data_IF_259781597816
#
_entry.id   IF_259781597816
#
_cell.length_a   1.000
_cell.length_b   1.000
_cell.length_c   1.000
_cell.angle_alpha   90.00
_cell.angle_beta   90.00
_cell.angle_gamma   90.00
#
_symmetry.space_group_name_H-M   'P 1'
#
loop_
_entity.id
_entity.type
_entity.pdbx_description
1 polymer ?
#
# COMPACT_ATOMS: atom_id res chain seq x y z
N UNK A 1 20.17 23.04 22.13
CA UNK A 1 20.88 23.52 21.07
C UNK A 1 20.32 22.62 19.83
N UNK A 2 20.76 23.85 18.64
CA UNK A 2 20.49 23.72 17.10
C UNK A 2 21.05 22.25 16.68
N UNK A 3 20.28 21.53 16.16
CA UNK A 3 21.44 20.11 15.17
C UNK A 3 21.02 20.79 13.46
N UNK A 4 22.74 20.66 13.32
CA UNK A 4 22.88 20.44 12.01
C UNK A 4 22.83 19.18 11.52
N UNK A 5 21.97 18.86 10.30
CA UNK A 5 22.05 17.81 9.60
C UNK A 5 22.66 17.81 7.80
N UNK A 6 23.93 17.11 7.63
CA UNK A 6 23.98 16.83 6.12
C UNK A 6 23.44 16.16 5.20
N UNK A 7 22.90 16.53 4.32
CA UNK A 7 22.36 16.20 3.21
C UNK A 7 23.00 15.11 2.47
N UNK A 8 22.77 13.76 2.78
CA UNK A 8 23.67 12.43 1.94
C UNK A 8 22.74 12.21 0.68
N UNK A 9 23.28 11.05 0.28
CA UNK A 9 22.91 10.67 -1.34
C UNK A 9 21.60 10.04 -0.92
N UNK A 10 20.84 9.69 0.16
CA UNK A 10 19.74 9.24 0.87
C UNK A 10 18.10 10.05 0.64
N UNK A 11 19.10 11.77 0.87
CA UNK A 11 17.71 12.31 1.11
C UNK A 11 18.13 13.08 -0.42
N UNK A 12 18.61 13.56 -1.28
CA UNK A 12 19.06 13.62 -2.97
C UNK A 12 17.75 14.28 -3.42
N UNK A 13 17.20 15.47 -3.79
CA UNK A 13 16.53 15.78 -4.37
C UNK A 13 15.06 15.79 -3.14
N UNK A 14 15.10 15.53 -1.81
CA UNK A 14 13.92 15.32 -1.42
C UNK A 14 13.08 17.30 -0.40
N UNK A 15 11.94 16.99 -0.51
CA UNK A 15 11.35 18.25 0.04
C UNK A 15 12.13 18.22 1.44
N UNK A 16 12.19 19.46 1.57
CA UNK A 16 12.38 19.82 3.28
C UNK A 16 11.27 19.75 4.46
N UNK A 17 10.15 19.84 4.01
CA UNK A 17 8.67 19.32 4.15
C UNK A 17 9.00 17.64 5.01
N UNK A 18 8.82 16.81 3.83
CA UNK A 18 9.17 15.48 3.88
C UNK A 18 10.18 15.15 4.85
N UNK A 19 11.72 15.98 4.59
CA UNK A 19 13.16 15.27 5.66
C UNK A 19 12.48 15.80 7.08
N UNK A 20 12.08 16.83 7.12
CA UNK A 20 11.82 17.31 8.45
C UNK A 20 10.99 16.39 9.32
N UNK A 21 9.31 16.14 8.42
CA UNK A 21 8.82 15.03 9.03
C UNK A 21 9.33 13.44 9.37
N UNK A 22 10.16 13.24 8.69
CA UNK A 22 10.76 12.11 8.65
C UNK A 22 11.79 12.04 9.65
N UNK A 23 12.42 12.88 10.21
CA UNK A 23 13.23 12.99 10.62
C UNK A 23 12.82 13.29 13.00
N UNK A 24 11.68 14.43 12.53
CA UNK A 24 11.01 14.80 13.61
C UNK A 24 9.69 14.35 14.15
N UNK A 25 9.85 12.41 14.21
CA UNK A 25 8.69 11.52 15.13
C UNK A 25 8.63 12.54 16.25
N UNK A 26 7.37 12.77 16.52
CA UNK A 26 6.69 12.93 17.50
C UNK A 26 6.29 14.49 17.63
N UNK A 27 6.66 15.49 16.52
CA UNK A 27 6.76 17.38 16.45
C UNK A 27 4.94 17.00 14.99
N UNK A 28 4.30 17.55 15.64
CA UNK A 28 3.00 17.56 15.35
C UNK A 28 3.50 18.41 14.09
N UNK A 29 3.28 18.41 12.89
CA UNK A 29 3.14 18.87 11.55
C UNK A 29 3.00 20.28 11.51
N UNK A 30 1.79 20.79 12.36
CA UNK A 30 1.44 22.34 12.35
C UNK A 30 3.19 23.27 12.84
N UNK A 31 3.65 22.50 14.07
CA UNK A 31 4.63 23.20 14.56
C UNK A 31 6.12 22.50 13.56
N UNK A 32 6.02 22.32 13.06
CA UNK A 32 7.37 21.61 11.81
C UNK A 32 7.14 23.16 10.94
N UNK A 33 5.77 22.83 9.58
CA UNK A 33 5.67 24.40 9.10
C UNK A 33 5.71 25.56 9.65
N UNK A 34 5.39 25.67 11.04
CA UNK A 34 5.31 27.10 12.00
C UNK A 34 7.04 27.13 11.80
N UNK A 35 7.80 26.34 12.10
CA UNK A 35 9.45 27.11 12.02
C UNK A 35 9.72 26.69 11.23
N UNK A 36 9.23 26.21 9.75
CA UNK A 36 9.67 26.34 8.23
C UNK A 36 9.26 28.08 8.25
N UNK A 37 7.89 28.44 8.26
CA UNK A 37 7.40 29.81 8.10
C UNK A 37 8.56 30.82 8.92
N UNK A 38 8.63 30.49 9.77
CA UNK A 38 9.69 31.55 10.83
C UNK A 38 10.79 31.48 10.26
N UNK A 39 11.01 30.59 9.58
CA UNK A 39 13.09 30.88 9.48
C UNK A 39 13.35 30.27 10.53
N UNK A 40 13.26 29.29 11.50
CA UNK A 40 13.53 28.30 12.22
C UNK A 40 14.61 27.51 11.38
N UNK A 41 14.41 26.91 10.67
CA UNK A 41 14.70 26.30 9.81
C UNK A 41 14.96 26.59 9.18
N UNK A 42 16.52 26.13 8.62
CA UNK A 42 17.46 26.93 7.43
C UNK A 42 18.08 25.73 6.89
N UNK A 43 18.21 26.19 5.37
CA UNK A 43 19.11 25.66 4.24
C UNK A 43 20.27 26.43 4.40
N UNK A 44 21.72 25.72 4.27
CA UNK A 44 22.75 26.70 3.85
C UNK A 44 22.82 28.41 4.73
N UNK A 45 22.35 27.94 5.39
CA UNK A 45 21.95 29.63 6.57
C UNK A 45 20.64 29.95 6.06
N UNK A 46 20.63 29.89 4.83
CA UNK A 46 19.34 30.47 4.04
C UNK A 46 17.99 29.97 4.38
N UNK A 47 16.65 31.19 4.64
CA UNK A 47 15.62 30.96 5.15
C UNK A 47 14.86 30.29 3.24
N UNK A 48 13.84 29.58 3.72
CA UNK A 48 13.74 28.33 2.31
C UNK A 48 12.21 28.04 2.77
N UNK A 49 11.48 27.85 1.59
CA UNK A 49 10.17 26.99 2.06
C UNK A 49 10.27 25.49 2.02
N UNK A 50 8.62 25.60 2.28
CA UNK A 50 8.70 24.14 3.18
C UNK A 50 8.67 22.75 1.62
N UNK A 51 8.48 23.06 0.39
CA UNK A 51 8.81 22.24 -0.79
C UNK A 51 10.13 22.69 -1.15
N UNK A 52 11.03 23.35 -0.78
CA UNK A 52 12.52 23.24 -1.24
C UNK A 52 12.92 21.87 -1.25
N UNK A 53 13.30 21.45 -2.54
CA UNK A 53 14.17 20.32 -2.75
C UNK A 53 15.86 20.27 -2.02
N UNK A 54 16.29 19.15 -1.65
CA UNK A 54 17.29 19.14 -0.91
C UNK A 54 18.34 18.62 -1.68
N UNK A 55 19.82 19.38 -2.15
CA UNK A 55 20.71 18.68 -2.75
C UNK A 55 21.75 18.01 -1.79
N UNK A 56 22.86 16.68 -2.56
CA UNK A 56 23.74 16.25 -1.31
C UNK A 56 24.35 17.54 -1.21
N UNK A 57 25.30 17.31 0.15
CA UNK A 57 26.15 18.64 0.65
C UNK A 57 25.23 20.00 1.20
N UNK A 58 23.92 19.76 1.18
CA UNK A 58 23.46 21.11 2.07
C UNK A 58 22.72 20.69 3.47
N UNK A 59 23.58 22.16 4.26
CA UNK A 59 23.42 21.63 5.53
C UNK A 59 21.78 22.00 6.07
N UNK A 60 21.37 21.46 6.96
CA UNK A 60 19.93 21.20 7.56
C UNK A 60 20.13 21.80 8.65
N UNK A 61 19.83 23.53 9.38
CA UNK A 61 19.61 23.93 10.37
C UNK A 61 18.25 23.24 11.41
N UNK A 62 18.03 22.82 12.34
CA UNK A 62 16.68 21.98 13.15
C UNK A 62 17.15 23.16 14.37
N UNK A 63 16.10 23.73 14.74
CA UNK A 63 15.69 24.37 15.99
C UNK A 63 15.83 23.43 17.17
N UNK A 64 15.85 23.70 18.63
CA UNK A 64 15.49 22.61 19.43
C UNK A 64 13.83 22.96 19.12
N UNK A 65 13.42 21.75 19.39
CA UNK A 65 11.53 21.15 18.97
C UNK A 65 11.47 20.32 20.34
N UNK A 66 10.40 20.55 21.04
CA UNK A 66 10.18 19.65 21.97
C UNK A 66 9.35 18.51 21.57
N UNK A 67 9.65 17.83 21.26
CA UNK A 67 8.77 16.21 21.38
C UNK A 67 7.45 16.48 22.18
N UNK A 68 6.52 16.43 22.30
CA UNK A 68 5.66 16.00 22.79
C UNK A 68 5.76 13.80 23.09
N UNK A 69 5.35 14.12 24.26
CA UNK A 69 5.81 12.23 24.60
C UNK A 69 5.54 11.49 23.58
N UNK A 70 6.25 10.75 22.71
CA UNK A 70 6.86 9.76 22.08
C UNK A 70 6.12 8.66 22.80
N UNK A 71 4.79 8.30 22.56
CA UNK A 71 4.14 6.71 23.03
C UNK A 71 5.44 5.97 22.95
N UNK A 72 5.90 5.13 23.94
CA UNK A 72 7.01 4.13 24.27
C UNK A 72 6.77 3.37 23.08
N UNK A 73 6.98 3.24 22.11
CA UNK A 73 6.83 2.55 21.25
C UNK A 73 6.96 0.60 21.78
N UNK A 74 5.61 0.10 21.69
CA UNK A 74 5.39 -1.26 22.47
C UNK A 74 6.36 -2.37 21.94
N UNK A 75 7.55 -3.30 22.42
CA UNK A 75 8.37 -3.75 21.66
C UNK A 75 7.11 -4.37 20.50
N UNK A 76 8.20 -5.06 19.32
CA UNK A 76 7.85 -5.66 17.90
C UNK A 76 7.67 -7.04 18.76
N UNK A 77 6.70 -7.63 18.43
CA UNK A 77 6.42 -9.23 18.39
C UNK A 77 7.71 -9.77 17.94
N UNK A 78 8.64 -10.26 18.49
CA UNK A 78 9.89 -11.25 17.37
C UNK A 78 8.80 -11.90 15.96
N UNK A 79 8.12 -12.63 17.26
CA UNK A 79 7.21 -13.74 15.88
C UNK A 79 6.77 -13.36 14.73
N UNK A 80 6.48 -11.46 14.49
CA UNK A 80 6.33 -11.19 13.50
C UNK A 80 7.33 -10.74 12.69
N UNK A 81 8.30 -10.53 13.14
CA UNK A 81 9.79 -10.33 12.25
C UNK A 81 9.90 -11.44 11.51
N UNK A 82 9.86 -12.40 12.28
CA UNK A 82 9.71 -14.04 11.52
C UNK A 82 9.37 -14.60 10.62
N UNK A 83 7.80 -14.37 10.46
CA UNK A 83 6.58 -14.45 9.90
C UNK A 83 7.02 -13.27 8.60
N UNK A 84 7.64 -12.01 8.99
CA UNK A 84 8.09 -11.50 7.63
C UNK A 84 9.02 -11.90 6.76
N UNK A 85 10.13 -12.03 7.58
CA UNK A 85 11.47 -12.68 6.94
C UNK A 85 10.90 -13.92 5.93
N UNK A 86 10.37 -14.95 6.45
CA UNK A 86 9.85 -15.76 5.55
C UNK A 86 8.79 -15.75 4.33
N UNK A 87 8.16 -14.54 4.44
CA UNK A 87 7.45 -13.97 3.07
C UNK A 87 8.02 -13.08 2.28
N UNK A 88 9.84 -12.77 2.28
CA UNK A 88 10.12 -12.38 1.46
C UNK A 88 10.21 -12.87 -0.03
N UNK A 89 9.77 -12.95 -1.07
CA UNK A 89 9.72 -13.13 -2.57
C UNK A 89 11.02 -12.76 -2.83
N UNK A 90 11.57 -11.80 -2.78
CA UNK A 90 12.52 -11.13 -3.48
C UNK A 90 13.74 -10.18 -3.31
N UNK A 91 14.43 -10.15 -2.69
CA UNK A 91 15.40 -9.01 -2.41
C UNK A 91 16.70 -8.61 -3.22
N UNK A 92 16.89 -7.65 -3.34
CA UNK A 92 18.22 -6.79 -3.87
C UNK A 92 19.23 -6.05 -3.25
N UNK A 93 19.99 -5.42 -3.35
CA UNK A 93 20.86 -4.36 -2.78
C UNK A 93 19.89 -3.24 -2.32
N UNK A 94 19.02 -3.23 -3.67
CA UNK A 94 17.80 -1.65 -3.72
C UNK A 94 16.57 -1.88 -3.83
N UNK A 95 16.44 -3.18 -3.61
CA UNK A 95 14.69 -3.85 -3.76
C UNK A 95 14.58 -4.61 -2.61
N UNK A 96 13.24 -4.75 -2.42
CA UNK A 96 12.92 -5.78 -1.50
C UNK A 96 11.10 -5.76 -1.81
N UNK A 97 10.94 -7.39 -2.33
CA UNK A 97 9.30 -7.70 -2.79
C UNK A 97 9.29 -8.65 -1.30
N UNK A 98 7.82 -7.97 -0.94
CA UNK A 98 7.04 -9.26 0.22
C UNK A 98 6.12 -9.55 -0.12
N UNK A 99 5.44 -10.81 0.26
CA UNK A 99 3.84 -10.93 0.24
C UNK A 99 3.21 -10.87 1.52
N UNK A 100 2.81 -9.89 1.71
CA UNK A 100 2.06 -8.94 3.03
C UNK A 100 1.38 -9.88 3.21
N UNK A 101 1.07 -9.86 4.33
CA UNK A 101 -0.57 -10.54 4.81
C UNK A 101 -1.50 -10.05 4.76
N UNK A 102 -2.74 -10.73 4.96
CA UNK A 102 -4.16 -9.65 5.27
C UNK A 102 -4.43 -9.93 6.35
N UNK A 103 -4.46 -8.55 7.28
CA UNK A 103 -5.06 -8.13 8.02
C UNK A 103 -3.82 -6.70 8.93
N UNK A 104 -2.50 -7.07 8.01
CA UNK A 104 -1.26 -6.13 8.82
C UNK A 104 -1.63 -4.97 7.73
N UNK A 105 -1.31 -3.91 8.21
CA UNK A 105 -1.09 -2.12 7.75
C UNK A 105 -0.03 -1.90 6.85
N UNK A 106 -0.01 -1.50 5.74
CA UNK A 106 1.34 -1.31 5.48
C UNK A 106 2.46 -0.01 6.37
N UNK A 107 1.45 0.76 6.33
CA UNK A 107 2.14 1.87 7.45
C UNK A 107 1.15 1.87 8.88
N UNK A 108 1.52 2.34 10.22
CA UNK A 108 1.49 2.90 11.44
C UNK A 108 0.45 3.97 11.23
N UNK A 109 -0.44 4.19 11.88
CA UNK A 109 -1.43 5.44 11.69
C UNK A 109 -2.35 5.14 12.40
N UNK A 110 -3.41 6.03 12.42
CA UNK A 110 -4.61 6.46 13.42
C UNK A 110 -5.47 5.38 14.39
N UNK A 111 -4.78 4.69 15.19
CA UNK A 111 -4.94 3.37 16.11
C UNK A 111 -3.82 2.17 15.74
N UNK A 112 -3.23 2.67 14.51
CA UNK A 112 -2.22 1.29 14.60
C UNK A 112 -0.71 1.85 14.73
N UNK A 113 -0.29 1.28 15.98
CA UNK A 113 1.08 1.86 16.57
C UNK A 113 2.48 1.25 15.59
N UNK A 114 2.07 0.54 14.39
CA UNK A 114 3.45 0.08 13.87
C UNK A 114 2.73 -0.77 13.02
N UNK A 115 3.23 -0.46 11.01
CA UNK A 115 2.90 -1.43 10.23
C UNK A 115 3.75 -1.91 9.42
N UNK A 116 3.63 -2.42 8.49
CA UNK A 116 4.66 -3.57 7.70
C UNK A 116 6.44 -2.78 7.86
N UNK A 117 6.01 -1.59 6.96
CA UNK A 117 7.34 -0.95 6.96
C UNK A 117 8.26 -0.55 8.01
N UNK A 118 7.05 0.16 9.46
CA UNK A 118 7.99 -0.14 10.65
C UNK A 118 8.72 -0.78 10.98
N UNK A 119 7.54 -2.26 10.65
CA UNK A 119 8.47 -3.80 11.24
C UNK A 119 9.91 -4.36 10.62
N UNK A 120 9.86 -3.73 9.26
CA UNK A 120 10.83 -3.82 8.28
C UNK A 120 11.89 -3.36 8.62
N UNK A 121 12.08 -1.79 9.10
CA UNK A 121 12.92 -1.30 9.28
C UNK A 121 13.67 -1.85 10.80
N UNK A 122 13.33 -2.19 11.40
CA UNK A 122 13.54 -3.12 13.09
C UNK A 122 14.95 -4.28 12.05
N UNK A 123 14.02 -4.67 11.34
CA UNK A 123 15.10 -6.03 10.55
C UNK A 123 16.47 -5.53 10.36
N UNK A 124 16.60 -4.75 9.83
CA UNK A 124 17.66 -3.69 9.44
C UNK A 124 17.70 -2.30 9.84
N UNK A 125 18.33 -2.00 10.76
CA UNK A 125 18.43 -0.88 12.04
C UNK A 125 19.59 -0.07 10.95
N UNK A 126 20.28 -0.77 9.73
CA UNK A 126 21.35 0.13 8.96
C UNK A 126 20.27 0.31 8.00
N UNK A 127 19.95 -0.12 7.51
CA UNK A 127 19.38 0.29 6.14
C UNK A 127 18.50 2.05 6.37
N UNK A 128 18.78 2.99 6.08
CA UNK A 128 18.25 4.04 6.20
C UNK A 128 17.07 4.53 5.89
N UNK A 129 16.37 3.99 5.00
CA UNK A 129 15.46 4.23 3.84
C UNK A 129 14.48 3.61 3.44
N UNK A 130 14.30 2.55 3.84
CA UNK A 130 12.76 1.63 3.62
C UNK A 130 11.61 2.32 3.02
N UNK A 131 11.55 2.22 2.08
CA UNK A 131 10.38 3.13 1.38
C UNK A 131 9.21 2.51 0.52
N UNK A 132 8.00 2.12 0.68
CA UNK A 132 6.98 1.65 0.01
C UNK A 132 6.81 2.19 -1.41
N UNK A 133 7.04 1.68 -2.55
CA UNK A 133 6.65 1.86 -3.81
C UNK A 133 5.48 2.60 -4.22
N UNK A 134 4.76 1.20 -3.42
CA UNK A 134 2.78 1.20 -4.00
C UNK A 134 2.29 0.98 -2.74
N UNK A 135 1.05 0.93 -2.31
CA UNK A 135 0.31 0.50 -1.01
C UNK A 135 -0.49 -0.73 -1.53
N UNK A 136 -0.87 -1.40 -0.39
CA UNK A 136 -1.78 -2.44 -0.26
C UNK A 136 -2.87 -2.22 1.27
N UNK A 137 -4.29 -2.44 0.90
CA UNK A 137 -4.87 -2.20 1.91
C UNK A 137 -4.70 -3.01 2.79
N UNK A 138 -5.25 -3.05 4.06
CA UNK A 138 -4.95 -3.65 5.11
C UNK A 138 -5.35 -5.32 5.27
N UNK A 139 -6.51 -5.28 4.06
CA UNK A 139 -7.11 -7.12 4.50
C UNK A 139 -6.39 -7.26 2.90
N UNK A 140 -5.60 -6.78 2.08
CA UNK A 140 -5.55 -7.34 0.81
C UNK A 140 -3.79 -7.61 1.02
N UNK A 141 -3.77 -9.33 0.79
CA UNK A 141 -2.80 -9.91 1.01
C UNK A 141 -1.95 -9.54 -0.62
N UNK A 142 -0.66 -10.54 -0.07
CA UNK A 142 0.38 -10.58 -1.68
C UNK A 142 1.14 -9.45 -2.39
N UNK A 143 1.79 -9.08 -3.57
CA UNK A 143 2.91 -8.70 -3.53
C UNK A 143 3.04 -6.97 -2.99
N UNK A 144 3.95 -6.87 -2.53
CA UNK A 144 4.13 -5.10 -1.78
C UNK A 144 5.89 -5.12 -2.26
N UNK A 145 6.39 -3.93 -2.71
CA UNK A 145 7.42 -3.88 -3.88
C UNK A 145 7.38 -2.41 -2.23
N UNK A 146 8.65 -2.47 -1.94
CA UNK A 146 9.60 -1.96 -0.79
C UNK A 146 11.38 -1.06 -1.79
N UNK A 147 11.26 -0.20 -1.75
CA UNK A 147 12.64 0.47 -2.02
C UNK A 147 13.24 0.36 -0.82
N UNK A 148 15.01 0.38 -0.93
CA UNK A 148 15.93 0.21 -0.21
C UNK A 148 16.57 1.61 -0.78
N UNK A 149 16.52 2.09 -1.50
CA UNK A 149 17.01 3.34 -2.08
C UNK A 149 16.32 4.20 -3.00
N UNK A 150 16.33 5.57 -2.34
CA UNK A 150 15.84 6.53 -2.70
C UNK A 150 15.67 6.89 -4.33
N UNK A 151 17.03 6.71 -4.89
CA UNK A 151 16.96 6.72 -6.75
C UNK A 151 15.68 5.50 -7.23
N UNK A 152 16.03 4.34 -7.07
CA UNK A 152 14.76 3.28 -7.40
C UNK A 152 13.86 3.83 -6.82
N UNK A 153 13.33 4.25 -5.77
CA UNK A 153 12.08 4.79 -5.09
C UNK A 153 11.39 6.03 -6.53
N UNK A 154 12.22 6.92 -6.97
CA UNK A 154 11.56 7.94 -7.87
C UNK A 154 11.71 6.86 -9.43
N UNK A 155 12.31 6.33 -9.65
CA UNK A 155 12.06 5.19 -11.32
C UNK A 155 11.41 4.54 -10.98
N UNK A 156 10.69 3.83 -10.02
CA UNK A 156 9.43 2.82 -9.74
C UNK A 156 8.56 4.10 -9.36
N UNK A 157 8.33 4.94 -9.13
CA UNK A 157 7.35 5.83 -9.09
C UNK A 157 6.94 6.74 -10.76
N UNK A 158 7.90 7.22 -10.79
CA UNK A 158 8.34 7.31 -12.64
C UNK A 158 7.32 6.66 -13.33
N UNK A 159 7.52 4.90 -13.02
CA UNK A 159 7.22 3.80 -13.89
C UNK A 159 5.22 3.71 -13.44
N UNK A 160 5.09 3.95 -12.47
CA UNK A 160 3.67 4.05 -11.89
C UNK A 160 2.91 5.14 -12.73
N UNK A 161 3.14 6.40 -12.21
CA UNK A 161 2.82 7.14 -12.99
C UNK A 161 2.26 7.26 -14.59
N UNK A 162 3.61 6.42 -15.58
CA UNK A 162 3.37 6.46 -17.01
C UNK A 162 2.54 5.30 -17.06
N UNK A 163 1.79 4.21 -15.93
CA UNK A 163 1.50 3.14 -16.07
C UNK A 163 2.00 1.58 -15.96
N UNK A 164 3.28 2.26 -16.59
CA UNK A 164 3.96 1.05 -16.91
C UNK A 164 4.72 -0.04 -16.03
N UNK A 165 3.74 0.05 -14.86
CA UNK A 165 3.27 -1.32 -14.40
C UNK A 165 2.28 -2.26 -14.02
N UNK A 166 2.65 -3.51 -14.39
CA UNK A 166 1.28 -4.10 -14.41
C UNK A 166 1.25 -4.96 -13.08
N UNK A 167 0.40 -4.47 -12.60
CA UNK A 167 -0.49 -5.25 -11.02
C UNK A 167 -1.19 -6.55 -11.60
N UNK A 168 -0.94 -7.04 -11.09
CA UNK A 168 -2.10 -8.75 -11.37
C UNK A 168 -2.32 -8.82 -10.13
N UNK A 169 -4.24 -8.92 -9.74
CA UNK A 169 -4.56 -9.06 -8.45
C UNK A 169 -5.48 -10.47 -8.93
N UNK A 170 -5.71 -11.50 -7.96
CA UNK A 170 -6.45 -12.40 -7.83
C UNK A 170 -8.27 -12.10 -7.04
N UNK A 171 -9.45 -12.43 -7.18
CA UNK A 171 -10.45 -11.79 -6.42
C UNK A 171 -11.74 -12.93 -6.81
N UNK A 172 -12.27 -13.17 -5.69
CA UNK A 172 -13.39 -13.66 -6.16
C UNK A 172 -14.55 -13.09 -5.64
N UNK A 173 -15.44 -12.78 -6.91
CA UNK A 173 -16.28 -12.23 -6.84
C UNK A 173 -17.99 -12.45 -6.71
N UNK A 174 -19.19 -11.75 -6.40
CA UNK A 174 -20.24 -12.40 -6.45
C UNK A 174 -20.94 -13.11 -8.01
N UNK A 175 -21.57 -13.89 -7.80
CA UNK A 175 -22.56 -14.35 -8.99
C UNK A 175 -21.74 -14.70 -10.05
N UNK A 176 -22.66 -14.98 -11.43
CA UNK A 176 -21.34 -15.10 -12.59
C UNK A 176 -21.31 -14.20 -13.55
N UNK A 177 -20.17 -13.70 -13.56
CA UNK A 177 -19.34 -12.92 -14.69
C UNK A 177 -20.06 -13.16 -16.23
N UNK A 178 -20.95 -12.60 -16.92
CA UNK A 178 -21.45 -12.43 -18.14
C UNK A 178 -20.90 -11.65 -19.12
N UNK A 179 -19.91 -11.15 -18.65
CA UNK A 179 -19.15 -10.25 -19.57
C UNK A 179 -17.29 -10.84 -19.53
N UNK A 180 -16.95 -10.94 -21.20
CA UNK A 180 -15.56 -11.72 -20.77
C UNK A 180 -14.46 -10.92 -20.14
N UNK A 181 -13.20 -10.22 -21.17
CA UNK A 181 -12.66 -9.40 -20.31
C UNK A 181 -13.50 -7.80 -20.37
N UNK A 182 -13.35 -7.02 -19.39
CA UNK A 182 -13.99 -6.09 -19.15
C UNK A 182 -12.91 -4.50 -18.26
N UNK A 183 -13.27 -3.43 -19.23
CA UNK A 183 -12.44 -2.31 -18.61
C UNK A 183 -13.05 -1.55 -17.97
N UNK A 184 -13.15 -1.24 -16.65
CA UNK A 184 -13.94 -0.22 -16.02
C UNK A 184 -13.15 1.28 -15.77
N UNK A 185 -13.78 2.05 -16.37
CA UNK A 185 -13.50 3.41 -16.24
C UNK A 185 -14.45 4.11 -15.17
N UNK A 186 -14.43 4.61 -14.26
CA UNK A 186 -15.12 5.03 -13.13
C UNK A 186 -14.04 6.12 -12.06
N UNK A 187 -14.90 6.96 -11.72
CA UNK A 187 -14.16 8.04 -11.08
C UNK A 187 -14.26 7.79 -9.84
N UNK A 188 -12.95 8.05 -8.98
CA UNK A 188 -13.24 7.41 -7.24
C UNK A 188 -13.37 8.47 -6.86
N UNK A 189 -14.26 9.18 -5.42
CA UNK A 189 -13.94 10.04 -4.24
C UNK A 189 -14.45 9.48 -3.32
N UNK A 190 -13.19 10.06 -2.66
CA UNK A 190 -13.26 9.70 -0.87
C UNK A 190 -14.19 10.21 0.03
N UNK A 191 -15.02 9.83 0.28
CA UNK A 191 -16.21 10.27 1.60
C UNK A 191 -15.95 10.41 2.92
N UNK A 192 -16.12 11.02 4.05
CA UNK A 192 -16.26 10.98 5.59
C UNK A 192 -17.56 10.63 6.04
N UNK A 193 -17.92 9.33 6.11
CA UNK A 193 -19.19 9.48 6.78
C UNK A 193 -19.06 9.56 8.08
N UNK A 194 -20.34 10.58 8.78
CA UNK A 194 -20.71 10.98 9.88
C UNK A 194 -19.65 9.96 11.34
N UNK A 195 -19.85 8.76 11.26
CA UNK A 195 -18.96 8.79 12.39
C UNK A 195 -17.14 8.57 12.06
N UNK A 196 -16.81 9.17 10.67
CA UNK A 196 -15.37 9.15 10.80
C UNK A 196 -14.63 8.68 10.02
N UNK A 197 -15.65 7.18 9.71
CA UNK A 197 -15.51 5.98 8.60
C UNK A 197 -15.19 6.61 7.33
N UNK A 198 -14.11 6.28 6.57
CA UNK A 198 -13.59 6.76 5.39
C UNK A 198 -13.85 5.45 4.35
N UNK A 199 -14.85 6.19 3.48
CA UNK A 199 -15.53 5.60 2.46
C UNK A 199 -15.01 5.77 0.88
N UNK A 200 -15.15 5.28 -0.07
CA UNK A 200 -15.12 5.56 -1.20
C UNK A 200 -16.11 5.02 -2.23
N UNK A 201 -16.45 6.02 -3.24
CA UNK A 201 -17.75 5.46 -3.85
C UNK A 201 -17.39 6.49 -5.80
N UNK A 202 -17.87 5.37 -6.43
CA UNK A 202 -18.01 6.19 -7.61
C UNK A 202 -18.56 7.51 -7.58
N UNK A 203 -17.99 8.51 -8.38
CA UNK A 203 -18.46 9.67 -8.03
C UNK A 203 -17.91 10.94 -9.77
N UNK A 204 -18.54 11.71 -10.35
CA UNK A 204 -17.96 12.52 -11.58
C UNK A 204 -17.13 13.41 -11.07
N UNK A 205 -17.32 13.20 -9.65
CA UNK A 205 -16.18 14.59 -8.99
C UNK A 205 -15.04 14.01 -8.75
N UNK A 206 -14.77 12.83 -8.85
CA UNK A 206 -14.25 12.23 -8.52
C UNK A 206 -12.37 12.32 -9.20
N UNK A 207 -11.84 11.53 -8.93
CA UNK A 207 -10.11 11.11 -9.36
C UNK A 207 -10.53 10.20 -10.37
N UNK A 208 -9.98 10.22 -11.49
CA UNK A 208 -10.19 9.17 -13.00
C UNK A 208 -9.66 7.78 -12.37
N UNK A 209 -10.28 6.42 -12.28
CA UNK A 209 -9.76 5.20 -12.13
C UNK A 209 -10.12 4.29 -13.39
N UNK A 210 -9.29 3.04 -13.14
CA UNK A 210 -9.31 2.42 -14.35
C UNK A 210 -8.66 1.22 -14.06
N UNK A 211 -9.84 0.21 -14.03
CA UNK A 211 -9.89 -1.58 -13.69
C UNK A 211 -10.15 -2.39 -14.97
N UNK A 212 -9.34 -3.23 -15.45
CA UNK A 212 -9.28 -4.21 -16.26
C UNK A 212 -9.21 -5.73 -15.74
N UNK A 213 -10.98 -5.98 -15.88
CA UNK A 213 -11.18 -7.49 -14.94
C UNK A 213 -11.34 -8.53 -15.72
N UNK A 214 -10.95 -9.53 -15.95
CA UNK A 214 -11.00 -10.81 -16.50
C UNK A 214 -11.44 -12.15 -15.59
N UNK A 215 -12.66 -12.63 -16.05
CA UNK A 215 -13.07 -14.00 -15.71
C UNK A 215 -11.96 -15.06 -15.82
N UNK A 216 -11.45 -15.86 -14.47
CA UNK A 216 -10.80 -16.86 -14.30
C UNK A 216 -11.44 -18.85 -14.42
N UNK A 217 -12.48 -18.10 -13.37
CA UNK A 217 -12.99 -19.29 -12.66
C UNK A 217 -14.40 -19.28 -12.77
N UNK A 218 -15.37 -19.84 -13.22
CA UNK A 218 -16.84 -19.76 -12.39
C UNK A 218 -17.43 -20.83 -11.47
N UNK A 219 -17.92 -20.60 -10.49
CA UNK A 219 -18.51 -21.57 -9.62
C UNK A 219 -19.72 -20.89 -9.50
N UNK A 220 -20.84 -21.88 -8.70
CA UNK A 220 -22.21 -21.67 -8.61
C UNK A 220 -23.01 -20.57 -8.73
N UNK A 221 -22.39 -19.96 -7.39
CA UNK A 221 -22.36 -18.23 -6.96
C UNK A 221 -21.58 -17.34 -6.78
N UNK A 222 -20.09 -17.58 -7.80
CA UNK A 222 -18.97 -16.93 -7.41
C UNK A 222 -18.28 -16.92 -8.76
N UNK A 223 -17.53 -16.06 -9.01
CA UNK A 223 -16.59 -16.05 -10.06
C UNK A 223 -15.35 -15.76 -10.04
N UNK A 224 -14.14 -16.16 -9.85
CA UNK A 224 -12.58 -15.88 -9.33
C UNK A 224 -12.00 -15.46 -10.92
N UNK A 225 -11.74 -13.77 -10.60
CA UNK A 225 -11.54 -13.13 -11.70
C UNK A 225 -9.92 -12.51 -11.11
N UNK A 226 -9.19 -12.58 -12.62
CA UNK A 226 -8.37 -11.62 -12.54
C UNK A 226 -8.24 -10.05 -12.17
N UNK A 227 -8.06 -8.44 -11.54
CA UNK A 227 -8.37 -7.78 -12.10
C UNK A 227 -6.85 -7.06 -12.07
N UNK A 228 -6.60 -6.31 -13.05
CA UNK A 228 -5.25 -5.18 -13.31
C UNK A 228 -5.57 -3.69 -13.50
N UNK A 229 -5.74 -3.19 -11.63
CA UNK A 229 -5.69 -1.56 -12.03
C UNK A 229 -4.73 -0.98 -12.72
N UNK A 230 -5.35 0.19 -13.77
CA UNK A 230 -4.34 0.58 -14.18
C UNK A 230 -3.77 1.91 -13.54
N UNK A 231 -4.78 2.57 -12.63
CA UNK A 231 -4.58 3.36 -11.45
C UNK A 231 -4.51 2.62 -10.02
N UNK A 232 -4.12 3.90 -8.98
CA UNK A 232 -3.72 3.10 -7.65
C UNK A 232 -4.73 3.90 -6.92
N UNK A 233 -5.89 4.38 -6.88
CA UNK A 233 -7.11 5.09 -6.00
C UNK A 233 -7.38 3.95 -4.69
N UNK A 234 -7.67 4.74 -3.61
CA UNK A 234 -7.75 3.88 -2.45
C UNK A 234 -8.87 2.89 -2.47
N UNK A 235 -8.72 1.41 -2.44
CA UNK A 235 -9.97 0.59 -2.92
C UNK A 235 -10.54 0.23 -3.96
N UNK A 236 -10.15 0.96 -4.87
CA UNK A 236 -10.22 1.09 -6.02
C UNK A 236 -10.80 -0.40 -7.21
N UNK A 237 -10.35 -1.93 -6.85
CA UNK A 237 -10.71 -2.85 -7.65
C UNK A 237 -11.60 -2.67 -6.79
N UNK A 238 -12.03 -3.22 -5.74
CA UNK A 238 -13.11 -3.16 -4.43
C UNK A 238 -14.76 -2.44 -4.81
N UNK A 239 -14.29 -1.16 -4.96
CA UNK A 239 -15.45 0.03 -5.45
C UNK A 239 -15.88 -0.33 -6.81
N UNK A 240 -14.90 -0.24 -7.61
CA UNK A 240 -15.06 -1.00 -9.45
C UNK A 240 -16.06 -2.46 -9.31
N UNK A 241 -15.81 -3.15 -8.38
CA UNK A 241 -16.35 -4.49 -8.41
C UNK A 241 -17.83 -4.43 -7.95
N UNK A 242 -17.86 -3.64 -6.76
CA UNK A 242 -19.01 -3.52 -5.83
C UNK A 242 -20.49 -2.66 -7.26
N UNK A 243 -19.58 -1.73 -7.78
CA UNK A 243 -20.15 -0.62 -8.59
C UNK A 243 -20.87 -1.60 -9.97
N UNK A 244 -19.94 -2.67 -10.49
CA UNK A 244 -20.40 -3.46 -11.24
C UNK A 244 -21.92 -4.61 -11.28
N UNK A 245 -22.26 -4.56 -9.66
CA UNK A 245 -22.96 -5.35 -8.98
C UNK A 245 -22.09 -6.87 -8.65
N UNK A 246 -20.89 -7.48 -8.95
CA UNK A 246 -19.79 -8.41 -8.53
C UNK A 246 -19.14 -7.82 -7.09
N UNK A 247 -19.84 -7.42 -6.22
CA UNK A 247 -18.83 -7.34 -4.86
C UNK A 247 -17.92 -8.11 -4.70
N UNK A 248 -16.62 -8.34 -4.09
CA UNK A 248 -16.06 -8.88 -3.00
C UNK A 248 -16.51 -9.65 -2.25
N UNK A 249 -15.89 -11.18 -2.13
CA UNK A 249 -16.19 -11.98 -1.15
C UNK A 249 -15.31 -11.34 0.30
N UNK A 250 -16.01 -11.51 1.41
CA UNK A 250 -15.62 -11.13 2.35
C UNK A 250 -15.45 -9.47 2.27
N UNK A 251 -15.75 -8.87 1.52
CA UNK A 251 -15.86 -7.39 1.92
C UNK A 251 -16.55 -6.90 2.79
N UNK A 252 -15.94 -6.49 4.14
CA UNK A 252 -16.83 -6.06 5.08
C UNK A 252 -17.43 -4.46 4.31
N UNK A 253 -16.99 -4.00 3.51
CA UNK A 253 -17.08 -2.70 3.46
C UNK A 253 -17.95 -2.12 2.46
N UNK A 254 -17.52 -2.94 0.89
CA UNK A 254 -18.48 -2.58 -0.44
C UNK A 254 -18.95 -4.34 -0.48
N UNK A 255 -18.95 -5.04 0.31
CA UNK A 255 -19.62 -6.27 -0.20
C UNK A 255 -20.99 -6.55 0.38
N UNK A 256 -21.64 -7.58 -0.58
CA UNK A 256 -22.93 -8.01 0.05
C UNK A 256 -23.04 -8.62 1.30
N UNK A 257 -23.92 -8.50 2.39
CA UNK A 257 -23.93 -8.46 3.16
C UNK A 257 -24.59 -10.18 3.19
N UNK A 258 -25.54 -10.83 2.46
CA UNK A 258 -26.27 -12.11 2.33
C UNK A 258 -25.20 -13.06 1.38
N UNK A 259 -24.28 -12.82 0.46
CA UNK A 259 -23.42 -13.50 -0.03
C UNK A 259 -21.97 -13.68 0.79
N UNK A 260 -21.24 -12.56 1.89
CA UNK A 260 -20.78 -12.50 2.39
C UNK A 260 -20.88 -13.44 3.89
N UNK A 261 -22.34 -13.75 3.89
CA UNK A 261 -22.23 -14.69 5.01
C UNK A 261 -22.27 -16.08 4.40
N UNK A 262 -23.25 -16.47 3.03
CA UNK A 262 -22.68 -18.04 2.72
C UNK A 262 -21.32 -17.66 2.48
N UNK A 263 -20.45 -16.99 2.17
CA UNK A 263 -19.13 -17.15 1.48
C UNK A 263 -18.34 -17.89 3.05
N UNK A 264 -18.78 -17.23 4.67
CA UNK A 264 -18.56 -17.42 5.63
C UNK A 264 -18.75 -18.69 6.19
N UNK A 265 -19.78 -19.04 6.24
CA UNK A 265 -20.44 -20.13 6.02
C UNK A 265 -19.61 -21.35 5.38
N UNK A 266 -19.25 -21.01 4.44
CA UNK A 266 -18.09 -22.10 3.19
C UNK A 266 -16.78 -22.02 4.06
N UNK A 267 -16.58 -21.20 4.60
CA UNK A 267 -15.30 -21.11 5.30
C UNK A 267 -14.39 -19.85 5.01
N UNK A 268 -14.93 -18.88 3.98
CA UNK A 268 -14.06 -17.50 3.73
C UNK A 268 -14.03 -16.92 5.48
N UNK A 269 -13.09 -16.76 5.43
CA UNK A 269 -12.64 -15.93 7.27
C UNK A 269 -12.69 -14.22 6.52
N UNK A 270 -11.97 -14.37 5.22
CA UNK A 270 -11.39 -12.39 5.35
C UNK A 270 -11.54 -12.08 3.73
N UNK A 271 -11.63 -10.97 3.42
CA UNK A 271 -11.43 -10.42 2.15
C UNK A 271 -10.63 -11.10 1.26
N UNK A 272 -11.63 -12.10 -0.02
CA UNK A 272 -10.69 -12.36 -0.63
C UNK A 272 -10.09 -11.64 -2.01
N UNK A 273 -8.92 -10.37 -1.93
CA UNK A 273 -8.51 -9.80 -2.21
C UNK A 273 -6.90 -10.02 -2.18
N UNK A 274 -6.11 -10.91 -3.81
CA UNK A 274 -4.38 -11.03 -3.45
C UNK A 274 -4.24 -10.48 -4.38
N UNK A 275 -2.91 -9.94 -4.11
CA UNK A 275 -2.09 -8.65 -5.04
C UNK A 275 -1.04 -9.88 -5.68
N UNK A 276 -1.12 -10.64 -6.49
CA UNK A 276 -0.79 -12.45 -7.08
C UNK A 276 0.78 -11.90 -8.02
N UNK A 277 0.50 -10.84 -8.79
CA UNK A 277 2.25 -10.36 -9.07
C UNK A 277 2.31 -9.07 -9.33
N UNK A 278 3.28 -8.75 -9.84
CA UNK A 278 3.74 -7.16 -10.25
C UNK A 278 4.85 -7.73 -11.06
N UNK A 279 5.23 -7.02 -12.56
CA UNK A 279 5.78 -6.88 -13.75
C UNK A 279 5.83 -5.30 -14.15
N UNK A 280 7.52 -4.80 -14.13
CA UNK A 280 7.71 -3.79 -14.66
C UNK A 280 9.30 -3.61 -15.18
N UNK A 281 9.63 -3.16 -15.98
CA UNK A 281 11.09 -2.85 -16.50
C UNK A 281 11.53 -1.49 -16.22
N UNK A 282 12.83 -1.07 -16.09
CA UNK A 282 13.65 0.44 -15.84
C UNK A 282 14.36 -0.03 -16.12
N UNK A 283 15.52 0.98 -17.21
CA UNK A 283 16.58 0.34 -17.88
C UNK A 283 17.38 -0.86 -18.41
N UNK A 284 17.76 -1.77 -18.26
CA UNK A 284 17.88 -2.53 -18.85
C UNK A 284 17.68 -3.81 -17.69
N UNK A 285 16.68 -3.55 -16.59
CA UNK A 285 15.96 -4.60 -15.12
C UNK A 285 14.73 -4.92 -15.54
N UNK A 286 14.61 -5.99 -15.19
CA UNK A 286 12.89 -6.54 -14.98
C UNK A 286 12.44 -7.09 -14.06
N UNK A 287 11.84 -6.45 -13.40
CA UNK A 287 10.91 -6.91 -12.32
C UNK A 287 9.85 -7.69 -12.26
N UNK A 288 10.04 -9.38 -11.97
CA UNK A 288 8.35 -9.87 -12.35
C UNK A 288 8.19 -11.06 -11.28
N UNK A 289 7.64 -10.62 -9.99
CA UNK A 289 7.47 -11.00 -9.24
C UNK A 289 5.94 -11.72 -9.00
N UNK A 290 6.18 -12.91 -8.50
CA UNK A 290 4.20 -13.43 -8.61
C UNK A 290 4.50 -13.88 -6.91
N UNK A 291 3.42 -13.75 -6.07
CA UNK A 291 2.89 -14.43 -4.55
C UNK A 291 1.46 -15.53 -4.91
N UNK A 292 2.03 -16.37 -4.62
CA UNK A 292 1.06 -17.42 -4.51
C UNK A 292 -0.17 -16.89 -3.26
N UNK A 293 -1.29 -17.07 -3.26
CA UNK A 293 -2.09 -17.55 -2.73
C UNK A 293 -2.09 -18.11 -0.98
N UNK A 294 -2.22 -17.20 -0.07
CA UNK A 294 -2.03 -17.18 1.25
C UNK A 294 -2.83 -18.79 1.13
N UNK A 295 -2.52 -19.31 2.26
CA UNK A 295 -2.73 -20.84 2.42
C UNK A 295 -4.62 -20.65 2.67
N UNK A 296 -5.14 -20.41 3.33
CA UNK A 296 -6.89 -19.87 3.46
C UNK A 296 -7.29 -19.47 2.79
N UNK A 297 -6.89 -18.87 1.41
CA UNK A 297 -7.49 -18.82 0.51
C UNK A 297 -7.43 -19.30 -0.88
N UNK A 298 -6.41 -20.96 -0.96
CA UNK A 298 -5.93 -21.45 -1.77
C UNK A 298 -6.44 -22.85 -1.25
N UNK A 299 -7.03 -22.57 -0.12
CA UNK A 299 -7.73 -24.17 0.70
C UNK A 299 -8.89 -23.58 0.14
N UNK A 300 -9.69 -22.42 0.36
CA UNK A 300 -11.27 -22.01 0.00
C UNK A 300 -11.21 -22.62 -1.63
N UNK A 301 -10.69 -22.30 -2.30
CA UNK A 301 -10.81 -22.16 -4.01
C UNK A 301 -10.91 -23.40 -4.15
N UNK A 302 -9.67 -24.60 -3.39
CA UNK A 302 -10.08 -25.67 -4.04
C UNK A 302 -11.17 -26.53 -2.96
N UNK A 303 -11.79 -25.84 -1.70
CA UNK A 303 -13.43 -26.25 -1.90
C UNK A 303 -14.44 -25.95 -2.34
N UNK A 304 -14.06 -25.32 -3.17
CA UNK A 304 -14.96 -24.71 -4.18
C UNK A 304 -15.60 -24.99 -5.04
N UNK A 305 -14.39 -25.85 -5.99
CA UNK A 305 -13.99 -26.86 -7.09
C UNK A 305 -14.51 -28.33 -6.49
N UNK A 306 -14.07 -28.43 -5.35
CA UNK A 306 -14.32 -30.11 -5.20
C UNK A 306 -16.35 -30.10 -4.88
N UNK A 307 -16.49 -29.35 -4.73
CA UNK A 307 -18.06 -28.59 -4.38
C UNK A 307 -18.95 -28.63 -6.51
N UNK A 308 -18.20 -28.61 -7.12
CA UNK A 308 -18.85 -28.05 -8.38
C UNK A 308 -18.28 -29.60 -9.35
N UNK A 309 -17.63 -30.12 -8.69
CA UNK A 309 -17.72 -31.61 -9.52
C UNK A 309 -18.57 -32.56 -8.57
N UNK A 310 -19.41 -32.48 -7.64
CA UNK A 310 -20.23 -33.06 -6.79
C UNK A 310 -21.80 -32.65 -7.36
N UNK A 311 -21.75 -31.61 -8.02
CA UNK A 311 -23.25 -31.18 -8.62
C UNK A 311 -23.07 -30.97 -9.75
#
# INVERSE_FOLDING_TARGET
MSTLMLIDDTHDGQRLDNFLISHLKGIPLTRIYRAIRKGEVRVNKKRVNANCRLTIGDLVRIPPLRQTNVKKLLPLDKSLLVSLEMRILFEEADLLVINKPAGLSVHGGSGIDRGLIEALCLRQPKSQALKLVHRLDRETSGCLVVAKKRSLLVALHALLTQRKVVKQYLLLVKGHWKWGKRQVDAPLKKNILRNGERIVKVDETGKMATTLFQPLVSYPFSTLMEARPLTGRTHQIRVHAAHLGHPIAGDKKYGDKVFNREMKMLGLKRLFLHSAGILCRWDDRVLGVCALLDTDLFRFLNFLKRRESQS
#
